data_IF_197900329563
#
_entry.id   IF_197900329563
#
_cell.length_a   1.000
_cell.length_b   1.000
_cell.length_c   1.000
_cell.angle_alpha   90.00
_cell.angle_beta   90.00
_cell.angle_gamma   90.00
#
_symmetry.space_group_name_H-M   'P 1'
#
loop_
_entity.id
_entity.type
_entity.pdbx_description
1 polymer ?
#
# COMPACT_ATOMS: atom_id res chain seq x y z
N UNK A 1 -40.32 7.75 14.57
CA UNK A 1 -38.90 7.96 13.19
C UNK A 1 -39.24 6.79 12.07
N UNK A 2 -38.76 7.32 11.03
CA UNK A 2 -38.24 5.97 10.47
C UNK A 2 -37.08 6.80 9.49
N UNK A 3 -36.30 6.40 9.47
CA UNK A 3 -35.07 6.96 8.28
C UNK A 3 -33.96 6.05 7.82
N UNK A 4 -34.29 5.97 6.23
CA UNK A 4 -33.31 5.48 5.23
C UNK A 4 -31.93 5.81 5.11
N UNK A 5 -31.22 5.43 4.87
CA UNK A 5 -29.80 5.63 4.30
C UNK A 5 -29.28 4.91 3.26
N UNK A 6 -28.12 5.78 2.02
CA UNK A 6 -27.40 4.97 1.02
C UNK A 6 -26.92 5.50 0.48
N UNK A 7 -25.68 5.67 0.69
CA UNK A 7 -24.42 6.35 0.26
C UNK A 7 -23.36 5.20 -0.38
N UNK A 8 -22.92 5.94 -1.87
CA UNK A 8 -22.08 5.49 -2.81
C UNK A 8 -20.97 6.63 -2.36
N UNK A 9 -20.02 5.12 -2.08
CA UNK A 9 -18.29 6.85 -2.30
C UNK A 9 -17.14 5.66 -3.26
N UNK A 10 -16.95 6.45 -3.98
CA UNK A 10 -15.42 6.14 -4.85
C UNK A 10 -14.20 7.03 -3.76
N UNK A 11 -13.20 5.97 -3.70
CA UNK A 11 -11.78 6.13 -3.17
C UNK A 11 -10.32 5.62 -4.25
N UNK A 12 -9.97 6.66 -4.64
CA UNK A 12 -8.47 6.32 -5.20
C UNK A 12 -7.34 6.68 -4.47
N UNK A 13 -6.43 6.29 -4.51
CA UNK A 13 -4.93 6.11 -4.09
C UNK A 13 -4.35 5.83 -4.95
N UNK A 14 -3.07 6.98 -4.89
CA UNK A 14 -1.91 6.07 -6.06
C UNK A 14 -0.64 6.85 -4.82
N UNK A 15 0.12 5.52 -4.30
CA UNK A 15 1.42 5.81 -3.90
C UNK A 15 2.69 4.77 -4.08
N UNK A 16 3.71 5.74 -3.70
CA UNK A 16 4.94 4.44 -3.66
C UNK A 16 5.12 3.98 -2.37
N UNK A 17 5.49 2.91 -2.35
CA UNK A 17 5.45 1.62 -1.49
C UNK A 17 6.72 0.54 -1.99
N UNK A 18 7.33 0.97 -0.37
CA UNK A 18 8.30 -0.61 -0.84
C UNK A 18 8.27 -1.65 0.48
N UNK A 19 6.95 -2.55 0.07
CA UNK A 19 6.52 -3.85 0.73
C UNK A 19 7.80 -4.69 1.01
N UNK A 20 8.94 -4.33 0.12
CA UNK A 20 10.06 -5.72 0.67
C UNK A 20 11.15 -5.23 1.39
N UNK A 21 10.54 -3.87 2.13
CA UNK A 21 11.53 -3.27 2.97
C UNK A 21 12.59 -3.08 2.80
N UNK A 22 13.56 -2.87 3.30
CA UNK A 22 15.22 -2.33 2.70
C UNK A 22 15.95 -3.66 3.31
N UNK A 23 17.02 -3.79 2.40
CA UNK A 23 18.21 -4.61 2.90
C UNK A 23 19.48 -4.31 2.51
N UNK A 24 20.32 -4.98 3.24
CA UNK A 24 21.91 -4.09 3.06
C UNK A 24 22.36 -5.04 1.84
N UNK A 25 23.31 -4.47 1.47
CA UNK A 25 24.45 -4.75 1.08
C UNK A 25 25.60 -5.33 1.59
N UNK A 26 25.86 -6.15 2.29
CA UNK A 26 27.08 -7.06 2.94
C UNK A 26 28.42 -7.10 1.89
N UNK A 27 29.25 -7.32 2.95
CA UNK A 27 30.78 -7.11 2.54
C UNK A 27 31.52 -8.46 1.41
N UNK A 28 30.52 -9.86 1.54
CA UNK A 28 30.49 -10.52 1.02
C UNK A 28 29.70 -11.07 -0.57
N UNK A 29 29.08 -9.43 -0.42
CA UNK A 29 27.64 -9.73 -1.80
C UNK A 29 28.87 -9.58 -3.08
N UNK A 30 28.36 -10.35 -3.97
CA UNK A 30 29.57 -9.87 -4.86
C UNK A 30 28.97 -8.97 -5.76
N UNK A 31 28.18 -7.68 -5.72
CA UNK A 31 28.50 -6.05 -6.02
C UNK A 31 29.60 -5.66 -4.96
N UNK A 32 29.87 -6.00 -3.82
CA UNK A 32 31.03 -5.41 -2.88
C UNK A 32 32.25 -5.42 -3.75
N UNK A 33 32.47 -6.49 -4.70
CA UNK A 33 33.50 -6.53 -5.23
C UNK A 33 34.05 -5.76 -6.29
N UNK A 34 32.71 -5.47 -7.05
CA UNK A 34 32.98 -3.90 -8.10
C UNK A 34 32.98 -2.08 -7.22
N UNK A 35 32.27 -2.81 -6.59
CA UNK A 35 31.58 -1.34 -5.61
C UNK A 35 31.62 -1.40 -3.96
N UNK A 36 32.94 -1.12 -3.72
CA UNK A 36 32.97 -1.55 -2.43
C UNK A 36 32.27 -0.26 -0.70
N UNK A 37 32.14 0.94 -1.81
CA UNK A 37 31.05 1.66 -1.27
C UNK A 37 29.51 1.96 -1.20
N UNK A 38 28.97 0.57 -1.69
CA UNK A 38 27.84 0.17 -1.30
C UNK A 38 27.43 -0.81 -0.21
N UNK A 39 28.64 -1.59 0.27
CA UNK A 39 28.77 -2.45 1.43
C UNK A 39 28.33 -1.33 2.70
N UNK A 40 27.39 -2.10 3.84
CA UNK A 40 26.14 -1.18 4.46
C UNK A 40 25.44 -0.37 4.37
N UNK A 41 25.37 -0.13 3.05
CA UNK A 41 24.40 0.76 2.28
C UNK A 41 22.91 -0.45 2.22
N UNK A 42 21.77 0.47 2.57
CA UNK A 42 20.43 0.11 2.93
C UNK A 42 19.98 0.39 1.39
N UNK A 43 19.10 -0.65 0.39
CA UNK A 43 18.39 -0.69 -0.35
C UNK A 43 16.94 -1.37 -0.72
N UNK A 44 16.39 -0.78 -1.22
CA UNK A 44 14.75 -1.01 -1.61
C UNK A 44 14.81 -2.16 -2.22
N UNK A 45 13.63 -2.49 -1.14
CA UNK A 45 13.79 -4.33 -1.72
C UNK A 45 12.85 -4.68 -2.90
N UNK A 46 11.71 -4.12 -2.74
CA UNK A 46 10.51 -4.10 -3.62
C UNK A 46 9.99 -2.58 -3.83
N UNK A 47 10.63 -2.10 -4.58
CA UNK A 47 9.99 -0.63 -4.69
C UNK A 47 8.61 -0.21 -5.61
N UNK A 48 7.69 -0.50 -5.16
CA UNK A 48 6.06 -0.21 -5.73
C UNK A 48 5.32 0.90 -6.00
N UNK A 49 4.77 1.05 -7.04
CA UNK A 49 4.02 1.75 -7.65
C UNK A 49 2.83 1.57 -8.21
N UNK A 50 1.99 2.09 -6.57
CA UNK A 50 0.26 0.77 -6.56
C UNK A 50 -0.48 2.51 -7.02
N UNK A 51 -1.72 1.63 -7.59
CA UNK A 51 -3.34 2.25 -7.86
C UNK A 51 -4.07 1.30 -6.76
N UNK A 52 -4.81 2.10 -6.10
CA UNK A 52 -5.92 1.12 -5.33
C UNK A 52 -6.80 2.05 -5.64
N UNK A 53 -7.84 1.73 -5.73
CA UNK A 53 -9.72 1.93 -6.90
C UNK A 53 -10.44 1.42 -5.65
N UNK A 54 -11.59 1.92 -5.03
CA UNK A 54 -12.39 1.82 -3.84
C UNK A 54 -13.93 1.97 -4.05
N UNK A 55 -14.76 1.37 -4.43
CA UNK A 55 -16.08 1.57 -4.78
C UNK A 55 -16.94 1.27 -3.03
N UNK A 56 -17.41 1.94 -2.16
CA UNK A 56 -18.09 1.90 -1.01
C UNK A 56 -19.38 2.16 -1.09
N UNK A 57 -20.68 0.94 -1.13
CA UNK A 57 -21.54 1.21 -0.97
C UNK A 57 -22.51 0.91 0.49
N UNK A 58 -22.64 2.03 1.02
CA UNK A 58 -23.49 1.36 2.37
C UNK A 58 -25.00 2.11 2.50
N UNK A 59 -25.69 0.74 3.41
CA UNK A 59 -27.44 1.33 3.26
C UNK A 59 -27.46 0.76 4.31
N UNK A 60 -28.58 1.31 5.13
CA UNK A 60 -29.22 1.15 5.70
C UNK A 60 -30.66 2.00 6.65
N UNK A 61 -30.91 1.75 7.79
CA UNK A 61 -31.81 2.62 8.31
C UNK A 61 -31.87 2.56 10.15
N UNK A 62 -33.12 3.51 10.66
CA UNK A 62 -32.77 3.70 11.93
C UNK A 62 -34.30 3.61 11.98
N UNK A 63 -35.14 3.18 12.85
CA UNK A 63 -36.64 2.97 13.76
C UNK A 63 -36.30 3.64 14.89
N UNK A 64 -37.24 4.52 15.07
CA UNK A 64 -37.60 5.00 16.91
C UNK A 64 -38.65 5.40 16.98
N UNK A 65 -39.43 4.70 17.70
CA UNK A 65 -40.70 5.23 18.32
C UNK A 65 -40.68 5.48 20.08
N UNK A 66 -41.27 6.31 20.03
CA UNK A 66 -41.13 7.26 22.00
C UNK A 66 -43.00 7.03 22.00
N UNK A 67 -43.11 6.36 23.24
CA UNK A 67 -44.45 6.25 23.64
C UNK A 67 -44.25 6.87 25.17
N UNK A 68 -45.10 8.04 25.74
CA UNK A 68 -45.53 8.73 26.88
C UNK A 68 -46.67 8.08 27.89
N UNK A 69 -46.60 7.08 28.56
CA UNK A 69 -47.71 7.05 29.14
C UNK A 69 -48.62 7.67 30.49
N UNK A 70 -47.55 8.93 30.66
CA UNK A 70 -48.28 9.47 31.98
C UNK A 70 -47.02 10.59 31.48
N UNK A 71 -47.55 11.90 32.21
CA UNK A 71 -46.97 13.07 32.25
C UNK A 71 -45.46 13.08 32.83
N UNK A 72 -45.20 11.97 33.60
CA UNK A 72 -43.67 12.15 34.61
C UNK A 72 -43.20 10.50 33.83
N UNK A 73 -43.50 9.99 32.30
CA UNK A 73 -43.14 8.59 32.07
C UNK A 73 -42.86 8.50 30.59
N UNK A 74 -41.92 8.70 29.65
CA UNK A 74 -41.73 8.53 28.27
C UNK A 74 -40.89 7.62 28.07
N UNK A 75 -41.05 6.13 27.53
CA UNK A 75 -40.31 5.07 26.83
C UNK A 75 -39.87 5.16 25.11
N UNK A 76 -38.71 4.88 25.29
CA UNK A 76 -38.27 4.67 23.56
C UNK A 76 -37.59 3.50 23.36
N UNK A 77 -38.30 3.02 22.06
CA UNK A 77 -37.25 1.92 21.50
C UNK A 77 -36.69 2.58 19.97
N UNK A 78 -35.39 1.72 19.96
CA UNK A 78 -34.56 2.63 18.54
C UNK A 78 -33.95 1.14 17.93
N UNK A 79 -34.19 0.84 16.77
CA UNK A 79 -33.70 -0.29 16.12
C UNK A 79 -32.62 0.48 15.27
N UNK A 80 -31.25 0.04 15.05
CA UNK A 80 -30.39 0.68 14.02
C UNK A 80 -29.93 -0.66 12.96
N UNK A 81 -30.15 -0.42 11.57
CA UNK A 81 -29.04 -1.60 10.77
C UNK A 81 -27.80 -1.03 9.79
N UNK A 82 -26.78 -1.36 9.38
CA UNK A 82 -26.37 -0.92 8.09
C UNK A 82 -25.56 -2.17 7.61
N UNK A 83 -25.58 -1.99 5.98
CA UNK A 83 -24.34 -2.71 5.58
C UNK A 83 -23.65 -2.24 4.70
N UNK A 84 -22.69 -2.46 4.61
CA UNK A 84 -21.46 -1.62 3.69
C UNK A 84 -20.92 -2.93 2.75
N UNK A 85 -21.30 -2.94 1.28
CA UNK A 85 -20.46 -3.40 -0.17
C UNK A 85 -19.22 -2.70 -0.10
N UNK A 86 -17.95 -3.29 0.01
CA UNK A 86 -16.51 -2.84 -0.35
C UNK A 86 -15.95 -3.40 -1.30
N UNK A 87 -16.36 -2.71 -3.06
CA UNK A 87 -15.45 -4.22 -3.59
C UNK A 87 -13.42 -2.81 -3.42
N UNK A 88 -12.52 -3.72 -4.29
CA UNK A 88 -11.54 -3.08 -4.46
C UNK A 88 -10.77 -3.52 -5.43
N UNK A 89 -10.18 -2.89 -6.25
CA UNK A 89 -9.38 -3.14 -7.27
C UNK A 89 -8.08 -2.10 -6.89
N UNK A 90 -6.76 -3.24 -7.10
CA UNK A 90 -5.56 -2.89 -6.84
C UNK A 90 -4.43 -3.63 -7.45
N UNK A 91 -3.38 -2.64 -8.21
CA UNK A 91 -2.56 -2.52 -8.98
C UNK A 91 -0.95 -2.25 -8.64
N UNK A 92 -0.24 -2.77 -8.47
CA UNK A 92 1.24 -2.94 -8.34
C UNK A 92 2.33 -2.73 -8.96
N UNK A 93 3.33 -2.14 -9.85
CA UNK A 93 4.37 -1.93 -10.41
C UNK A 93 5.47 -2.35 -9.33
N UNK A 94 6.53 -2.95 -9.55
CA UNK A 94 7.64 -2.86 -8.28
C UNK A 94 8.97 -3.13 -9.01
N UNK A 95 9.80 -3.09 -8.28
CA UNK A 95 11.23 -3.07 -8.95
C UNK A 95 11.49 -4.17 -7.85
N UNK A 96 12.17 -5.41 -8.36
CA UNK A 96 12.35 -6.76 -7.37
C UNK A 96 13.90 -6.18 -6.96
N UNK A 97 14.24 -5.11 -6.23
CA UNK A 97 15.62 -4.76 -5.65
C UNK A 97 16.51 -5.81 -4.91
N UNK A 98 15.53 -6.79 -4.50
CA UNK A 98 16.40 -8.25 -3.83
C UNK A 98 16.61 -8.95 -4.83
N UNK A 99 15.99 -9.31 -5.70
CA UNK A 99 16.61 -10.30 -6.60
C UNK A 99 17.66 -10.32 -7.83
N UNK A 100 18.23 -8.48 -7.69
CA UNK A 100 19.77 -8.39 -8.35
C UNK A 100 20.49 -7.55 -7.92
N UNK A 101 19.72 -6.39 -6.75
CA UNK A 101 21.05 -5.63 -6.48
C UNK A 101 22.10 -5.49 -5.56
N UNK A 102 22.06 -7.47 -5.47
CA UNK A 102 23.08 -7.65 -4.14
C UNK A 102 24.43 -8.36 -5.65
N UNK A 103 23.77 -8.58 -6.60
CA UNK A 103 24.72 -8.91 -7.53
C UNK A 103 25.39 -8.34 -9.07
N UNK A 104 24.38 -6.99 -8.72
CA UNK A 104 24.75 -5.75 -10.12
C UNK A 104 24.66 -4.40 -9.52
N UNK A 105 25.59 -4.22 -9.36
CA UNK A 105 26.06 -2.90 -9.34
C UNK A 105 24.91 -1.63 -10.40
N UNK A 106 24.45 -0.46 -9.93
CA UNK A 106 23.76 0.76 -10.06
C UNK A 106 24.90 1.84 -11.19
N UNK A 107 24.20 1.93 -12.47
CA UNK A 107 25.39 2.70 -13.37
C UNK A 107 25.85 4.07 -12.58
N UNK A 108 26.94 4.55 -12.74
CA UNK A 108 27.82 5.71 -11.80
C UNK A 108 26.62 7.14 -11.98
N UNK A 109 27.07 7.08 -10.55
CA UNK A 109 25.59 8.77 -11.03
C UNK A 109 24.67 8.40 -9.78
N UNK A 110 24.57 6.87 -9.29
CA UNK A 110 23.78 6.77 -7.99
C UNK A 110 23.95 7.98 -6.81
N UNK A 111 22.88 7.80 -5.70
CA UNK A 111 22.98 8.36 -4.52
C UNK A 111 23.06 8.10 -3.72
N UNK A 112 23.81 7.88 -2.80
CA UNK A 112 23.86 7.63 -1.16
C UNK A 112 23.53 8.64 -0.23
N UNK A 113 22.29 8.64 0.71
CA UNK A 113 22.05 9.43 1.23
C UNK A 113 21.53 8.86 2.79
N UNK A 114 22.11 9.24 3.95
CA UNK A 114 22.24 8.97 5.20
C UNK A 114 21.96 7.28 5.09
N UNK A 115 22.88 6.49 4.47
CA UNK A 115 23.36 5.33 4.95
C UNK A 115 22.00 4.38 3.40
N UNK A 116 21.17 4.91 2.64
CA UNK A 116 20.12 4.84 1.80
C UNK A 116 20.49 4.53 0.86
N UNK A 117 20.45 4.12 -0.13
CA UNK A 117 20.57 4.19 -2.04
C UNK A 117 19.31 4.82 -2.18
N UNK A 118 19.21 6.41 -2.70
CA UNK A 118 18.04 7.17 -3.02
C UNK A 118 17.34 7.24 -3.92
N UNK A 119 19.17 7.46 -5.18
CA UNK A 119 18.76 7.42 -6.81
C UNK A 119 19.80 6.42 -7.12
N UNK A 120 19.14 5.89 -7.87
CA UNK A 120 20.00 4.81 -9.02
C UNK A 120 19.38 4.26 -9.95
N UNK A 121 20.23 3.84 -11.44
CA UNK A 121 20.17 3.67 -12.41
C UNK A 121 20.49 2.34 -13.17
N UNK A 122 19.86 1.23 -13.45
CA UNK A 122 20.39 -0.43 -13.23
C UNK A 122 19.97 -0.10 -15.03
N UNK A 123 21.32 -0.81 -15.62
CA UNK A 123 21.49 -1.13 -17.22
C UNK A 123 20.88 -2.44 -17.14
N UNK A 124 19.86 -3.03 -18.00
CA UNK A 124 19.03 -4.22 -17.86
C UNK A 124 20.04 -5.32 -18.57
N UNK A 125 20.13 -6.50 -18.14
CA UNK A 125 20.79 -7.36 -18.00
C UNK A 125 19.86 -8.75 -18.55
N UNK A 126 20.04 -9.18 -20.09
CA UNK A 126 19.12 -10.28 -19.89
C UNK A 126 18.65 -11.49 -19.51
N UNK A 127 17.53 -11.72 -18.96
CA UNK A 127 17.31 -13.00 -18.01
C UNK A 127 17.45 -12.71 -16.67
N UNK A 128 17.73 -11.14 -16.16
CA UNK A 128 17.65 -10.86 -14.75
C UNK A 128 15.89 -10.46 -14.32
N UNK A 129 15.21 -10.94 -13.41
CA UNK A 129 14.09 -10.23 -12.88
C UNK A 129 13.72 -9.35 -12.32
N UNK A 130 14.13 -7.70 -12.88
CA UNK A 130 14.01 -6.64 -12.67
C UNK A 130 12.79 -6.09 -11.95
N UNK A 131 11.42 -7.17 -12.44
CA UNK A 131 10.26 -6.42 -11.69
C UNK A 131 9.23 -7.87 -11.71
N UNK A 132 8.40 -7.15 -10.76
CA UNK A 132 7.20 -7.71 -10.45
C UNK A 132 5.87 -6.99 -10.71
N UNK A 133 4.92 -7.36 -11.57
CA UNK A 133 3.41 -6.96 -11.31
C UNK A 133 2.41 -7.74 -10.73
N UNK A 134 1.08 -7.44 -9.78
CA UNK A 134 0.21 -7.83 -9.28
C UNK A 134 -0.74 -6.96 -9.75
N UNK A 135 -1.91 -7.50 -9.83
CA UNK A 135 -3.37 -7.25 -9.93
C UNK A 135 -4.31 -8.08 -9.35
N UNK A 136 -5.03 -7.40 -8.13
CA UNK A 136 -6.05 -7.96 -7.08
C UNK A 136 -7.40 -7.57 -7.32
#
# INVERSE_FOLDING_TARGET
MVQGFSQKRELRREAQEIPGGFFKIGAGDPVAKTNPDLIGVNVPGLLGSTLFEQTRERKGGLVSLQFKPSDSLTLGLNGFSSELKANNYNRNFMMFGNSFAKSQAPDPGYVIKDGVLTNATYKGVPGTDYAVSTTT
#
